data_IF_444424437978
#
_entry.id   IF_444424437978
#
_cell.length_a   1.000
_cell.length_b   1.000
_cell.length_c   1.000
_cell.angle_alpha   90.00
_cell.angle_beta   90.00
_cell.angle_gamma   90.00
#
_symmetry.space_group_name_H-M   'P 1'
#
loop_
_entity.id
_entity.type
_entity.pdbx_description
1 polymer ?
#
# COMPACT_ATOMS: atom_id res chain seq x y z
N UNK A 1 9.82 0.49 13.09
CA UNK A 1 9.40 0.99 11.69
C UNK A 1 10.04 1.88 11.47
N UNK A 2 11.05 1.91 10.20
CA UNK A 2 11.70 2.87 9.71
C UNK A 2 11.43 4.31 9.29
N UNK A 3 12.32 4.89 9.33
CA UNK A 3 11.56 6.55 8.85
C UNK A 3 11.38 6.94 7.70
N UNK A 4 11.29 6.47 6.94
CA UNK A 4 10.55 6.13 5.68
C UNK A 4 8.87 6.09 5.55
N UNK A 5 9.16 4.49 6.05
CA UNK A 5 7.16 4.03 6.54
C UNK A 5 6.29 5.34 7.02
N UNK A 6 6.78 5.88 8.03
CA UNK A 6 6.32 7.01 8.65
C UNK A 6 6.00 7.91 8.14
N UNK A 7 6.64 8.49 7.18
CA UNK A 7 6.62 9.84 5.98
C UNK A 7 5.78 9.20 5.24
N UNK A 8 5.64 8.13 4.41
CA UNK A 8 4.45 7.36 3.80
C UNK A 8 3.13 7.70 4.16
N UNK A 9 3.12 6.95 5.63
CA UNK A 9 1.88 6.88 6.20
C UNK A 9 0.83 8.44 6.60
N UNK A 10 1.90 9.58 6.40
CA UNK A 10 1.68 10.97 6.62
C UNK A 10 1.04 11.47 5.23
N UNK A 11 2.23 11.10 4.05
CA UNK A 11 1.41 10.95 2.90
C UNK A 11 0.14 10.52 2.28
N UNK A 12 -0.11 9.50 3.10
CA UNK A 12 -1.14 8.96 2.55
C UNK A 12 -2.69 9.70 2.89
N UNK A 13 -2.25 10.19 4.61
CA UNK A 13 -3.42 11.05 5.19
C UNK A 13 -3.57 11.92 5.02
N UNK A 14 -2.41 12.74 4.04
CA UNK A 14 -2.52 14.24 3.80
C UNK A 14 -3.19 14.28 2.02
N UNK A 15 -3.02 13.34 1.35
CA UNK A 15 -3.30 13.59 -0.23
C UNK A 15 -5.29 12.45 -0.17
N UNK A 16 -4.99 11.78 1.28
CA UNK A 16 -6.33 11.44 1.10
C UNK A 16 -6.36 10.25 -0.16
N UNK A 17 -5.48 9.42 0.15
CA UNK A 17 -5.42 8.30 -0.99
C UNK A 17 -6.31 6.90 -0.69
N UNK A 18 -7.12 6.45 -1.61
CA UNK A 18 -7.91 5.33 -1.08
C UNK A 18 -7.06 4.05 -0.50
N UNK A 19 -8.23 3.13 -0.02
CA UNK A 19 -7.37 2.01 0.03
C UNK A 19 -6.86 1.26 -0.98
N UNK A 20 -7.10 1.26 -2.03
CA UNK A 20 -6.22 0.53 -2.99
C UNK A 20 -5.15 1.19 -3.19
N UNK A 21 -5.01 2.49 -3.31
CA UNK A 21 -4.00 3.34 -3.67
C UNK A 21 -2.87 3.09 -2.31
N UNK A 22 -2.91 3.03 -1.15
CA UNK A 22 -2.42 3.01 -0.07
C UNK A 22 -1.97 1.55 -0.58
N UNK A 23 -2.71 0.83 -0.40
CA UNK A 23 -2.24 -1.05 -0.75
C UNK A 23 -1.07 -0.86 -1.44
N UNK A 24 -0.92 -0.56 -2.85
CA UNK A 24 -0.53 -0.45 -3.89
C UNK A 24 1.18 0.31 -3.23
N UNK A 25 1.12 1.46 -3.16
CA UNK A 25 2.15 1.93 -2.45
C UNK A 25 2.69 1.02 -1.67
N UNK A 26 2.31 0.52 -0.91
CA UNK A 26 2.86 -0.82 0.16
C UNK A 26 3.48 -1.60 -0.40
N UNK A 27 2.89 -1.97 -1.71
CA UNK A 27 3.44 -3.08 -2.32
C UNK A 27 4.46 -2.71 -3.22
N UNK A 28 5.03 -1.27 -3.40
CA UNK A 28 5.94 -0.85 -4.28
C UNK A 28 6.90 0.01 -3.07
N UNK A 29 7.30 -0.74 -2.02
CA UNK A 29 8.12 0.23 -1.12
C UNK A 29 9.31 0.03 -1.41
N UNK A 30 10.27 0.55 -0.81
CA UNK A 30 11.63 0.66 -0.83
C UNK A 30 12.49 -0.22 -0.06
N UNK A 31 11.63 -1.22 0.38
CA UNK A 31 12.43 -2.28 1.16
C UNK A 31 12.98 -3.69 -0.31
N UNK A 32 14.25 -3.88 0.11
CA UNK A 32 14.90 -4.63 -0.13
C UNK A 32 14.52 -6.15 -1.03
N UNK A 33 13.30 -6.68 -0.37
CA UNK A 33 12.69 -8.02 -0.09
C UNK A 33 11.17 -7.60 -0.73
N UNK A 34 10.46 -8.64 -1.54
CA UNK A 34 9.28 -8.32 -2.61
C UNK A 34 8.13 -8.32 -1.78
N UNK A 35 6.75 -7.83 -1.88
CA UNK A 35 5.79 -7.75 -1.46
C UNK A 35 5.19 -8.81 -0.77
N UNK A 36 4.88 -9.19 0.30
CA UNK A 36 4.12 -10.47 0.93
C UNK A 36 3.17 -10.66 0.12
N UNK A 37 2.80 -11.84 -0.09
CA UNK A 37 1.54 -12.67 -0.81
C UNK A 37 0.42 -12.22 -0.66
N UNK A 38 0.33 -11.76 0.84
CA UNK A 38 -0.87 -11.78 1.69
C UNK A 38 -1.79 -10.31 0.89
N UNK A 39 -0.35 -9.05 0.93
CA UNK A 39 -0.92 -7.63 0.12
C UNK A 39 -0.95 -8.07 -1.06
N UNK A 40 -0.55 -8.83 -1.88
CA UNK A 40 -1.25 -9.20 -2.93
C UNK A 40 -2.05 -9.53 -3.51
N UNK A 41 -2.49 -10.73 -2.69
CA UNK A 41 -4.14 -11.19 -2.52
C UNK A 41 -5.03 -10.22 -2.34
N UNK A 42 -4.84 -9.30 -1.37
CA UNK A 42 -6.07 -8.61 -0.94
C UNK A 42 -6.03 -6.97 -2.35
N UNK A 43 -4.64 -7.15 -2.55
CA UNK A 43 -4.83 -6.09 -3.97
C UNK A 43 -5.33 -6.59 -5.39
N UNK A 44 -5.64 -7.88 -5.49
CA UNK A 44 -6.05 -8.98 -6.35
C UNK A 44 -7.79 -9.05 -5.70
N UNK A 45 -8.01 -8.91 -4.52
CA UNK A 45 -9.20 -8.73 -4.28
C UNK A 45 -10.31 -7.54 -4.19
N UNK A 46 -9.62 -6.35 -4.28
CA UNK A 46 -9.92 -4.97 -4.56
C UNK A 46 -10.02 -5.08 -6.38
N UNK A 47 -9.37 -5.81 -6.86
CA UNK A 47 -10.14 -5.41 -8.43
C UNK A 47 -11.43 -6.50 -9.00
N UNK A 48 -12.27 -6.65 -8.13
CA UNK A 48 -13.07 -7.74 -8.18
C UNK A 48 -14.85 -6.63 -7.23
N UNK A 49 -14.11 -5.43 -6.43
CA UNK A 49 -14.96 -4.81 -6.06
C UNK A 49 -15.36 -3.26 -6.81
N UNK A 50 -16.34 -3.66 -7.92
CA UNK A 50 -16.83 -2.59 -8.62
C UNK A 50 -17.76 -1.99 -7.97
N UNK A 51 -17.45 -1.51 -7.17
CA UNK A 51 -18.68 -0.07 -5.87
C UNK A 51 -18.55 1.33 -6.50
#
# INVERSE_FOLDING_TARGET
MTTSALRRQVKNIVHNYSEAEIKVREATSNDPWGPPSSLMSEIADLTFNTV
#
